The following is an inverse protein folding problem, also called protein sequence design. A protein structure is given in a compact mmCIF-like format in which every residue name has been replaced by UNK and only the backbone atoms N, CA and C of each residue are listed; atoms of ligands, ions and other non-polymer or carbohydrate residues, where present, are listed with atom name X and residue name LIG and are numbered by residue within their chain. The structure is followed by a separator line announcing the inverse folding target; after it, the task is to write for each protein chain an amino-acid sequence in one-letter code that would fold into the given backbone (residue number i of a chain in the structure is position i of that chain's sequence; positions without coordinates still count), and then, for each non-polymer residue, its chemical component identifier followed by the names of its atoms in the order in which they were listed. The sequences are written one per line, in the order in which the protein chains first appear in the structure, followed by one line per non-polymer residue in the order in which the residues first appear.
data_IF_940532116313
#
_entry.id   IF_940532116313
#
_cell.length_a   1.000
_cell.length_b   1.000
_cell.length_c   1.000
_cell.angle_alpha   90.00
_cell.angle_beta   90.00
_cell.angle_gamma   90.00
#
_symmetry.space_group_name_H-M   'P 1'
#
loop_
_entity.id
_entity.type
_entity.pdbx_description
1 polymer ?
#
# COMPACT_ATOMS: atom_id res chain seq x y z
N UNK A 1 -2.61 -5.05 -27.60
CA UNK A 1 -2.48 -4.21 -26.87
C UNK A 1 -2.40 -5.29 -25.23
N UNK A 2 -0.81 -4.25 -24.76
CA UNK A 2 -1.12 -5.41 -23.31
C UNK A 2 -2.34 -5.03 -22.23
N UNK A 3 -3.22 -5.64 -22.14
CA UNK A 3 -4.57 -5.83 -21.15
C UNK A 3 -4.18 -4.62 -20.16
N UNK A 4 -4.48 -3.44 -19.79
CA UNK A 4 -4.54 -2.49 -18.09
C UNK A 4 -5.28 -3.64 -16.90
N UNK A 5 -5.04 -3.30 -16.16
CA UNK A 5 -5.92 -3.15 -15.08
C UNK A 5 -6.57 -2.42 -14.91
N UNK A 6 -8.09 -2.32 -14.00
CA UNK A 6 -8.89 -1.73 -13.25
C UNK A 6 -8.84 -1.37 -12.00
N UNK A 7 -8.84 -0.38 -10.93
CA UNK A 7 -9.00 -0.29 -9.79
C UNK A 7 -9.99 0.35 -9.78
N UNK A 8 -11.14 0.54 -8.72
CA UNK A 8 -12.33 0.82 -8.47
C UNK A 8 -12.60 1.13 -6.95
N UNK A 9 -13.09 2.35 -6.49
CA UNK A 9 -12.89 3.27 -5.31
C UNK A 9 -14.22 2.90 -5.30
N UNK A 10 -15.04 3.78 -3.86
CA UNK A 10 -16.18 3.54 -3.36
C UNK A 10 -16.55 4.86 -3.88
N UNK A 11 -16.15 6.08 -3.72
CA UNK A 11 -16.94 7.41 -4.23
C UNK A 11 -15.88 8.40 -4.22
N UNK A 12 -15.88 9.61 -4.88
CA UNK A 12 -14.66 10.78 -4.66
C UNK A 12 -14.62 11.48 -2.90
N UNK A 13 -14.11 12.46 -2.13
CA UNK A 13 -13.85 12.01 -1.13
C UNK A 13 -14.48 13.60 -0.14
N UNK A 14 -14.82 14.25 -1.73
CA UNK A 14 -15.86 15.30 -0.99
C UNK A 14 -16.77 15.76 -2.34
N UNK A 15 -17.79 16.61 -1.62
CA UNK A 15 -18.73 17.29 -3.08
C UNK A 15 -17.66 17.34 -4.34
N UNK A 16 -18.19 17.60 -5.33
CA UNK A 16 -17.34 17.43 -6.87
C UNK A 16 -16.79 18.89 -6.25
N UNK A 17 -17.90 20.12 -6.09
CA UNK A 17 -17.77 21.21 -6.01
C UNK A 17 -16.46 21.97 -5.17
N UNK A 18 -15.88 20.54 -4.27
CA UNK A 18 -14.65 21.06 -3.55
C UNK A 18 -13.49 20.56 -4.02
N UNK A 19 -13.31 19.63 -4.93
CA UNK A 19 -12.65 19.00 -5.67
C UNK A 19 -11.77 19.47 -6.35
N UNK A 20 -10.49 19.35 -6.84
CA UNK A 20 -9.63 20.06 -8.30
C UNK A 20 -10.18 20.01 -9.14
N UNK A 21 -10.11 20.82 -9.84
CA UNK A 21 -10.61 20.75 -11.78
C UNK A 21 -9.88 19.40 -12.07
N UNK A 22 -10.61 18.65 -12.61
CA UNK A 22 -10.34 17.46 -13.13
C UNK A 22 -9.75 16.57 -12.55
N UNK A 23 -10.48 16.41 -10.79
CA UNK A 23 -10.56 15.28 -9.73
C UNK A 23 -10.47 13.78 -11.09
N UNK A 24 -9.29 13.17 -10.20
CA UNK A 24 -9.18 11.95 -10.71
C UNK A 24 -9.76 10.79 -9.50
N UNK A 25 -10.29 9.58 -9.50
CA UNK A 25 -10.22 8.93 -8.58
C UNK A 25 -8.95 8.19 -7.80
N UNK A 26 -9.00 8.25 -6.39
CA UNK A 26 -8.40 7.70 -5.61
C UNK A 26 -6.81 9.38 -5.62
N UNK A 27 -7.30 10.33 -6.09
CA UNK A 27 -5.64 11.16 -5.96
C UNK A 27 -5.93 11.93 -4.89
N UNK A 28 -4.59 11.84 -4.19
CA UNK A 28 -3.95 11.80 -3.15
C UNK A 28 -3.16 10.98 -2.23
N UNK A 29 -3.52 11.05 -0.98
CA UNK A 29 -2.96 9.41 0.04
C UNK A 29 -3.48 8.59 -0.54
N UNK A 30 -4.73 8.42 -1.24
CA UNK A 30 -5.10 7.25 -1.40
C UNK A 30 -4.25 6.76 -2.39
N UNK A 31 -3.81 7.40 -3.59
CA UNK A 31 -3.28 6.68 -4.92
C UNK A 31 -1.79 6.54 -4.86
N UNK A 32 -1.00 7.10 -3.50
CA UNK A 32 0.26 6.67 -3.51
C UNK A 32 0.40 5.50 -2.10
N UNK A 33 -0.61 5.56 -1.37
CA UNK A 33 -0.75 4.03 -0.85
C UNK A 33 -0.51 3.02 -1.87
N UNK A 34 -1.08 3.13 -3.20
CA UNK A 34 -1.75 2.20 -4.23
C UNK A 34 -0.53 1.89 -4.36
N UNK A 35 -0.16 2.73 -5.24
CA UNK A 35 1.32 2.77 -5.77
C UNK A 35 2.51 1.90 -4.81
N UNK A 36 2.69 2.36 -3.64
CA UNK A 36 3.42 1.55 -2.79
C UNK A 36 3.52 -0.11 -2.75
N UNK A 37 1.89 -0.43 -1.91
CA UNK A 37 1.34 -1.56 -2.54
C UNK A 37 1.52 -2.54 -3.41
N UNK A 38 1.45 -1.82 -4.73
CA UNK A 38 1.68 -2.27 -5.56
C UNK A 38 3.60 -2.35 -5.98
N UNK A 39 4.10 -2.03 -5.54
CA UNK A 39 5.42 -1.52 -6.11
C UNK A 39 5.72 -0.86 -7.04
N UNK A 40 5.12 -0.07 -7.28
CA UNK A 40 5.39 1.25 -8.55
C UNK A 40 6.51 2.02 -7.63
N UNK A 41 6.93 2.73 -8.33
CA UNK A 41 8.06 4.25 -7.63
C UNK A 41 6.86 5.34 -7.53
N UNK A 42 6.00 5.45 -8.58
CA UNK A 42 5.18 6.79 -9.01
C UNK A 42 3.65 6.40 -8.95
N UNK A 43 3.00 7.09 -8.50
CA UNK A 43 1.51 7.23 -9.14
C UNK A 43 1.35 7.07 -10.60
N UNK A 44 2.28 7.91 -11.24
CA UNK A 44 2.22 8.06 -12.57
C UNK A 44 2.68 6.73 -13.24
N UNK A 45 3.26 5.66 -13.01
CA UNK A 45 3.37 4.64 -13.23
C UNK A 45 2.71 3.44 -12.96
N UNK A 46 1.78 3.44 -12.13
CA UNK A 46 0.51 2.65 -11.62
C UNK A 46 -0.30 2.78 -12.78
N UNK A 47 -1.01 4.57 -12.84
CA UNK A 47 -1.65 5.10 -13.72
C UNK A 47 -1.26 4.49 -15.14
N UNK A 48 -0.21 4.15 -15.60
CA UNK A 48 0.39 3.86 -16.77
C UNK A 48 -0.27 2.93 -17.34
N UNK A 49 -0.29 1.91 -15.86
CA UNK A 49 -0.97 0.83 -16.41
C UNK A 49 -2.41 0.28 -15.59
N UNK A 50 -3.14 0.79 -14.87
CA UNK A 50 -4.48 0.85 -14.41
C UNK A 50 -4.82 2.10 -14.70
N UNK A 51 -6.37 1.54 -15.29
CA UNK A 51 -7.36 2.89 -15.08
C UNK A 51 -8.22 2.65 -14.04
N UNK A 52 -9.18 4.17 -13.45
CA UNK A 52 -9.52 4.16 -12.19
C UNK A 52 -10.26 4.69 -12.40
N UNK A 53 -11.60 4.24 -11.18
CA UNK A 53 -12.84 4.39 -11.20
C UNK A 53 -12.96 5.25 -9.99
N UNK A 54 -14.69 6.07 -9.16
CA UNK A 54 -14.81 5.98 -7.72
C UNK A 54 -16.23 5.09 -8.51
N UNK A 55 -16.51 3.96 -7.90
CA UNK A 55 -18.03 3.26 -8.57
C UNK A 55 -18.96 4.13 -8.23
N UNK A 56 -19.43 5.40 -7.31
CA UNK A 56 -20.34 6.71 -7.35
C UNK A 56 -19.48 7.59 -7.69
N UNK A 57 -19.92 8.37 -8.36
CA UNK A 57 -19.37 9.69 -9.04
C UNK A 57 -19.76 10.99 -8.47
N UNK A 58 -20.35 10.47 -7.07
CA UNK A 58 -20.68 11.63 -5.81
C UNK A 58 -19.80 11.14 -4.97
N UNK A 59 -19.87 12.39 -3.60
CA UNK A 59 -19.63 11.82 -2.36
C UNK A 59 -20.52 11.95 -1.92
N UNK A 60 -20.92 10.42 -0.94
CA UNK A 60 -22.29 10.28 0.16
C UNK A 60 -21.79 10.76 1.76
N UNK A 61 -23.17 11.27 2.30
CA UNK A 61 -23.23 11.71 3.59
C UNK A 61 -22.23 11.12 4.28
N UNK A 62 -21.45 12.54 5.52
CA UNK A 62 -20.40 11.61 6.54
C UNK A 62 -21.39 10.39 7.34
N UNK A 63 -20.65 9.43 7.62
CA UNK A 63 -21.49 8.76 8.48
C UNK A 63 -21.17 9.72 9.88
N UNK A 64 -22.42 9.65 11.05
CA UNK A 64 -22.56 10.00 11.98
C UNK A 64 -21.18 9.36 13.27
N UNK A 65 -20.74 10.04 14.04
CA UNK A 65 -19.91 9.60 14.83
C UNK A 65 -20.21 8.68 15.67
N UNK A 66 -19.81 7.19 15.99
CA UNK A 66 -20.31 6.58 16.69
C UNK A 66 -19.42 7.02 18.17
N UNK A 67 -20.61 7.01 19.22
CA UNK A 67 -20.08 6.99 20.59
C UNK A 67 -18.68 6.64 21.56
N UNK A 68 -18.46 4.89 20.87
CA UNK A 68 -17.25 4.25 21.36
C UNK A 68 -15.73 5.12 20.11
N UNK A 69 -16.25 6.00 19.91
CA UNK A 69 -14.80 6.67 18.82
C UNK A 69 -14.87 8.24 19.17
N UNK A 70 -15.63 8.74 20.72
CA UNK A 70 -15.66 9.23 21.06
C UNK A 70 -14.00 10.05 21.96
N UNK A 71 -13.61 11.02 21.25
CA UNK A 71 -12.42 11.37 21.75
C UNK A 71 -12.38 12.44 23.37
N UNK A 72 -13.57 12.47 23.46
CA UNK A 72 -14.06 13.11 24.86
C UNK A 72 -13.92 11.63 25.88
N UNK A 73 -14.22 10.82 24.93
CA UNK A 73 -14.02 9.09 26.07
C UNK A 73 -12.81 8.13 25.91
N UNK A 74 -11.83 9.13 25.77
CA UNK A 74 -10.23 8.04 24.94
C UNK A 74 -10.40 7.48 23.47
N UNK A 75 -11.02 7.56 22.49
CA UNK A 75 -11.10 7.26 21.47
C UNK A 75 -9.53 7.72 20.82
N UNK A 76 -8.34 7.49 20.38
CA UNK A 76 -7.40 7.82 19.89
C UNK A 76 -6.98 7.13 18.90
N UNK A 77 -7.07 6.25 18.02
CA UNK A 77 -7.21 5.21 16.70
C UNK A 77 -7.05 6.36 15.48
N UNK A 78 -8.39 7.13 15.48
CA UNK A 78 -8.77 7.79 14.07
C UNK A 78 -9.76 9.32 14.56
N UNK A 79 -9.74 10.26 14.19
CA UNK A 79 -10.69 11.13 13.91
C UNK A 79 -11.69 11.22 13.06
N UNK A 80 -12.00 9.73 12.14
CA UNK A 80 -13.04 10.30 10.68
C UNK A 80 -13.51 8.70 10.96
N UNK A 81 -14.95 8.89 10.80
CA UNK A 81 -15.78 7.72 10.63
C UNK A 81 -16.19 7.49 9.19
N UNK A 82 -15.46 7.46 8.25
CA UNK A 82 -15.70 7.68 6.49
C UNK A 82 -17.56 8.06 6.03
N UNK A 83 -17.44 8.50 5.11
CA UNK A 83 -18.81 8.30 4.19
C UNK A 83 -19.95 6.85 4.19
N UNK A 84 -21.36 7.39 4.68
CA UNK A 84 -22.02 6.26 4.12
C UNK A 84 -21.71 5.44 2.62
N UNK A 85 -22.11 4.40 2.43
CA UNK A 85 -22.22 3.82 1.12
C UNK A 85 -23.45 3.15 0.66
N UNK A 86 -23.83 4.21 0.12
CA UNK A 86 -25.30 3.60 -0.88
C UNK A 86 -25.30 1.97 -1.58
N UNK A 87 -25.38 1.16 -0.96
CA UNK A 87 -25.09 -0.25 -1.38
C UNK A 87 -25.92 -0.29 -2.63
N UNK A 88 -26.78 -0.31 -2.75
CA UNK A 88 -28.48 0.00 -3.10
C UNK A 88 -27.75 0.43 -4.96
N UNK A 89 -27.12 1.83 -4.41
CA UNK A 89 -26.94 2.31 -6.26
C UNK A 89 -25.38 2.04 -6.14
N UNK A 90 -24.03 1.42 -5.73
CA UNK A 90 -23.57 1.13 -6.30
C UNK A 90 -23.24 -0.34 -6.69
N UNK A 91 -24.78 -1.31 -6.36
CA UNK A 91 -24.86 -2.40 -7.22
C UNK A 91 -25.76 -1.88 -8.16
N UNK A 92 -26.17 -0.71 -8.76
CA UNK A 92 -27.07 -1.00 -9.95
C UNK A 92 -25.29 0.10 -11.11
N UNK A 93 -24.44 0.55 -10.57
CA UNK A 93 -23.67 1.30 -11.43
C UNK A 93 -22.10 0.03 -11.51
N UNK A 94 -22.29 -0.90 -10.34
CA UNK A 94 -21.25 -2.31 -10.72
C UNK A 94 -22.30 -3.01 -11.62
N UNK A 95 -23.56 -3.50 -11.73
CA UNK A 95 -24.75 -4.06 -13.09
C UNK A 95 -23.77 -3.31 -14.12
N UNK A 96 -24.24 -1.85 -14.16
CA UNK A 96 -23.91 -1.15 -15.54
C UNK A 96 -22.11 -1.42 -16.01
N UNK A 97 -21.42 -1.60 -14.97
CA UNK A 97 -19.20 -2.27 -15.36
C UNK A 97 -19.27 -3.24 -16.07
N UNK A 98 -20.51 -4.03 -15.02
CA UNK A 98 -20.13 -5.48 -15.74
C UNK A 98 -21.04 -5.78 -17.09
N UNK A 99 -22.56 -5.04 -17.64
CA UNK A 99 -22.70 -5.38 -18.76
C UNK A 99 -22.25 -4.54 -19.87
N UNK A 100 -21.53 -3.47 -19.72
CA UNK A 100 -21.21 -2.46 -20.55
C UNK A 100 -20.07 -2.54 -20.50
N UNK A 101 -19.36 -2.28 -19.89
CA UNK A 101 -18.10 -2.05 -19.86
C UNK A 101 -17.74 -0.50 -19.34
N UNK A 102 -16.36 -0.56 -19.30
CA UNK A 102 -15.88 1.27 -18.96
C UNK A 102 -15.27 1.74 -20.24
N UNK A 103 -16.34 2.96 -20.88
CA UNK A 103 -15.55 3.39 -22.12
C UNK A 103 -15.67 2.31 -23.29
N UNK A 104 -16.29 2.06 -23.25
CA UNK A 104 -16.37 0.57 -24.04
C UNK A 104 -15.85 -0.32 -24.20
N UNK A 105 -15.11 -0.72 -23.43
CA UNK A 105 -13.84 -1.68 -22.80
C UNK A 105 -14.74 -2.89 -21.62
N UNK A 106 -14.82 -3.73 -21.90
CA UNK A 106 -15.05 -5.17 -21.03
C UNK A 106 -14.75 -5.21 -19.75
N UNK A 107 -15.06 -5.94 -19.16
CA UNK A 107 -14.62 -6.33 -17.59
C UNK A 107 -13.54 -7.24 -17.78
N UNK A 108 -14.10 -8.35 -18.41
CA UNK A 108 -12.98 -9.42 -18.54
C UNK A 108 -11.84 -9.16 -19.57
N UNK A 109 -12.03 -7.89 -20.73
CA UNK A 109 -11.33 -7.15 -21.32
C UNK A 109 -9.70 -7.08 -20.22
N UNK A 110 -9.91 -6.42 -18.84
CA UNK A 110 -8.93 -6.29 -17.86
C UNK A 110 -8.15 -7.35 -17.48
N UNK A 111 -7.19 -7.25 -17.17
CA UNK A 111 -5.86 -8.11 -16.84
C UNK A 111 -6.92 -8.62 -15.81
N UNK A 112 -6.80 -7.41 -14.57
CA UNK A 112 -7.41 -7.64 -12.98
C UNK A 112 -8.58 -6.35 -13.04
N UNK A 113 -9.43 -6.79 -12.33
CA UNK A 113 -9.99 -5.81 -11.85
C UNK A 113 -9.50 -5.88 -10.06
N UNK A 114 -9.68 -4.91 -9.32
CA UNK A 114 -9.16 -4.82 -8.09
C UNK A 114 -10.12 -3.79 -8.05
N UNK A 115 -10.98 -4.65 -6.59
CA UNK A 115 -11.96 -3.82 -5.92
C UNK A 115 -11.53 -3.21 -4.68
N UNK A 116 -11.77 -1.87 -4.36
CA UNK A 116 -11.17 -1.02 -3.18
C UNK A 116 -12.15 -1.16 -1.87
N UNK A 117 -12.37 -2.51 -1.16
CA UNK A 117 -13.00 -2.64 0.29
C UNK A 117 -14.62 -3.54 -0.23
N UNK A 118 -14.66 -3.87 0.64
CA UNK A 118 -15.48 -5.12 1.40
C UNK A 118 -16.83 -4.30 0.41
N UNK A 119 -17.15 -3.23 0.48
CA UNK A 119 -18.29 -3.04 0.09
C UNK A 119 -18.20 -2.43 -1.15
N UNK A 120 -17.46 -2.10 -2.19
CA UNK A 120 -17.25 -2.26 -3.38
C UNK A 120 -17.54 -3.67 -3.91
N UNK A 121 -16.75 -4.49 -3.28
CA UNK A 121 -16.98 -6.02 -3.41
C UNK A 121 -18.25 -6.62 -3.40
N UNK A 122 -19.22 -6.04 -2.44
CA UNK A 122 -20.18 -6.24 -2.00
C UNK A 122 -21.26 -5.90 -3.51
N UNK A 123 -20.92 -4.67 -3.92
CA UNK A 123 -21.34 -3.91 -5.01
C UNK A 123 -21.45 -4.85 -6.46
N UNK A 124 -20.06 -5.70 -6.68
CA UNK A 124 -19.89 -6.15 -7.90
C UNK A 124 -20.74 -7.92 -7.54
N UNK A 125 -21.65 -8.29 -6.14
CA UNK A 125 -22.30 -9.21 -5.69
C UNK A 125 -20.76 -10.45 -5.46
N UNK A 126 -19.72 -10.42 -4.98
CA UNK A 126 -19.08 -11.22 -4.70
C UNK A 126 -19.53 -11.49 -3.34
N UNK A 127 -19.21 -13.01 -3.06
CA UNK A 127 -19.06 -13.75 -1.51
C UNK A 127 -18.45 -12.98 -0.71
N UNK A 128 -18.77 -12.33 0.40
CA UNK A 128 -17.76 -11.74 1.64
C UNK A 128 -17.49 -12.49 1.87
N UNK A 129 -15.52 -12.58 2.60
CA UNK A 129 -14.96 -13.32 2.97
C UNK A 129 -14.31 -12.76 4.43
N UNK A 130 -13.84 -13.49 5.28
CA UNK A 130 -14.04 -12.81 6.60
C UNK A 130 -12.65 -11.96 6.59
N UNK A 131 -11.81 -12.40 5.75
CA UNK A 131 -10.62 -11.14 5.55
C UNK A 131 -10.06 -10.64 4.34
N UNK A 132 -9.71 -9.63 4.38
CA UNK A 132 -8.69 -9.07 3.00
C UNK A 132 -7.28 -8.69 3.03
N UNK A 133 -6.33 -9.12 2.24
CA UNK A 133 -7.19 -8.95 0.95
C UNK A 133 -7.74 -10.81 0.44
N UNK A 134 -8.58 -10.80 -0.71
CA UNK A 134 -8.48 -12.39 -1.36
C UNK A 134 -8.92 -11.88 -2.62
N UNK A 135 -8.62 -12.79 -3.78
CA UNK A 135 -8.82 -13.31 -5.16
C UNK A 135 -9.64 -14.31 -5.05
N UNK A 136 -10.80 -13.60 -6.29
CA UNK A 136 -11.87 -14.22 -7.20
C UNK A 136 -12.11 -14.43 -8.60
N UNK A 137 -11.99 -15.61 -9.11
CA UNK A 137 -12.56 -15.01 -10.58
C UNK A 137 -14.03 -15.53 -10.68
N UNK A 138 -14.60 -15.06 -11.26
CA UNK A 138 -16.08 -15.04 -11.90
C UNK A 138 -16.50 -14.35 -12.82
N UNK A 139 -17.54 -15.22 -13.33
CA UNK A 139 -17.85 -14.88 -15.49
C UNK A 139 -16.75 -13.84 -16.14
N UNK A 140 -15.13 -15.26 -15.27
CA UNK A 140 -14.77 -14.55 -16.45
C UNK A 140 -13.36 -13.19 -15.71
N UNK A 141 -13.98 -12.78 -15.33
CA UNK A 141 -13.08 -11.39 -14.72
C UNK A 141 -12.33 -11.77 -13.18
N UNK A 142 -10.94 -11.39 -13.69
CA UNK A 142 -10.38 -11.76 -12.20
C UNK A 142 -10.07 -10.62 -11.37
N UNK A 143 -10.65 -10.68 -10.11
CA UNK A 143 -10.78 -9.79 -9.21
C UNK A 143 -9.54 -10.26 -7.95
N UNK A 144 -9.30 -8.72 -7.51
CA UNK A 144 -8.23 -8.76 -6.18
C UNK A 144 -9.18 -7.72 -5.80
N UNK A 145 -9.83 -8.12 -4.34
CA UNK A 145 -10.25 -7.63 -3.35
C UNK A 145 -9.56 -6.81 -2.45
N UNK A 146 -9.16 -5.43 -2.13
CA UNK A 146 -7.96 -4.96 -1.17
C UNK A 146 -8.89 -4.74 -0.02
N UNK A 147 -7.98 -4.13 0.86
CA UNK A 147 -8.44 -3.16 1.85
C UNK A 147 -8.54 -1.63 1.44
N UNK A 148 -9.70 -0.80 1.36
CA UNK A 148 -9.45 0.72 0.85
C UNK A 148 -8.58 1.38 1.39
N UNK A 149 -7.77 2.11 0.36
CA UNK A 149 -6.88 3.22 0.24
C UNK A 149 -6.51 3.99 1.51
N UNK A 150 -7.84 4.60 1.77
CA UNK A 150 -8.02 5.56 2.39
C UNK A 150 -6.88 6.42 3.53
N UNK A 151 -6.71 4.98 4.66
CA UNK A 151 -6.31 4.65 5.95
C UNK A 151 -6.72 5.19 7.03
N UNK A 152 -7.91 5.13 6.82
CA UNK A 152 -9.27 4.77 7.66
C UNK A 152 -9.44 3.24 7.97
N UNK A 153 -9.16 2.18 7.42
CA UNK A 153 -9.47 1.27 7.48
C UNK A 153 -8.43 0.72 8.85
N UNK A 154 -8.85 0.43 9.44
CA UNK A 154 -7.96 -0.19 10.99
C UNK A 154 -6.96 -1.59 10.57
N UNK A 155 -6.84 -1.90 9.43
CA UNK A 155 -6.04 -3.25 9.00
C UNK A 155 -4.84 -2.45 8.29
N UNK A 156 -4.97 -1.32 8.27
CA UNK A 156 -3.59 -0.58 7.80
C UNK A 156 -2.62 -0.26 9.25
N UNK A 157 -3.23 -0.38 10.28
CA UNK A 157 -2.63 -0.07 11.63
C UNK A 157 -1.82 -1.85 12.39
N UNK A 158 -2.64 -2.79 11.55
CA UNK A 158 -1.80 -3.99 11.57
C UNK A 158 -0.63 -4.40 10.48
N UNK A 159 0.36 -4.56 11.24
CA UNK A 159 1.75 -4.89 10.26
C UNK A 159 1.22 -6.31 9.46
N UNK A 160 0.64 -7.22 9.58
CA UNK A 160 0.82 -8.77 9.11
C UNK A 160 -0.66 -8.69 8.15
N UNK A 161 -1.49 -7.58 7.94
CA UNK A 161 -2.11 -6.70 6.98
C UNK A 161 -1.93 -6.29 6.27
N UNK A 162 -1.15 -5.44 6.12
CA UNK A 162 -0.19 -5.09 5.49
C UNK A 162 0.74 -5.62 4.25
N UNK A 163 1.28 -6.20 5.39
CA UNK A 163 2.42 -7.14 4.25
C UNK A 163 1.28 -8.01 3.65
N UNK A 164 0.23 -8.41 3.61
CA UNK A 164 -0.45 -9.39 3.26
C UNK A 164 -1.18 -8.87 1.90
N UNK A 165 -1.64 -7.29 2.35
CA UNK A 165 -1.99 -6.55 1.07
C UNK A 165 -0.92 -6.17 -0.07
N UNK A 166 0.59 -5.89 0.87
CA UNK A 166 1.77 -5.77 -0.67
C UNK A 166 1.77 -7.42 -1.22
N UNK A 167 1.69 -8.21 -0.60
CA UNK A 167 2.07 -9.63 -1.17
C UNK A 167 1.01 -10.08 -1.88
N UNK A 168 -0.47 -9.96 -1.91
CA UNK A 168 -1.31 -10.37 -2.67
C UNK A 168 -1.67 -9.22 -3.96
N UNK A 169 -0.85 -7.77 -3.53
CA UNK A 169 -1.42 -7.11 -5.05
C UNK A 169 -0.27 -7.21 -5.45
N UNK A 170 0.96 -7.81 -5.31
CA UNK A 170 2.54 -7.89 -6.32
C UNK A 170 2.10 -9.04 -7.01
N UNK A 171 1.57 -10.15 -5.95
CA UNK A 171 1.56 -11.96 -7.05
C UNK A 171 0.32 -11.89 -8.08
N UNK A 172 -0.73 -10.49 -7.89
CA UNK A 172 -1.83 -10.15 -8.73
C UNK A 172 -1.52 -9.67 -9.47
N UNK A 173 -0.20 -8.77 -9.67
CA UNK A 173 0.26 -8.24 -10.94
C UNK A 173 1.16 -9.18 -12.00
N UNK A 174 1.83 -9.93 -11.09
CA UNK A 174 2.78 -10.80 -11.74
C UNK A 174 2.05 -11.57 -12.55
N UNK A 175 1.06 -12.41 -11.94
CA UNK A 175 -0.06 -13.25 -12.55
C UNK A 175 -0.75 -12.75 -13.62
N UNK A 176 -1.36 -11.26 -13.96
CA UNK A 176 -1.77 -10.46 -14.39
C UNK A 176 -0.88 -10.13 -15.65
N UNK A 177 0.83 -10.24 -15.78
CA UNK A 177 1.75 -9.75 -16.55
C UNK A 177 1.37 -7.86 -16.39
N UNK A 178 1.56 -7.21 -15.52
CA UNK A 178 1.40 -5.98 -15.19
C UNK A 178 2.52 -5.38 -14.13
N UNK A 179 3.49 -6.21 -13.93
CA UNK A 179 4.72 -5.87 -13.01
C UNK A 179 5.49 -4.37 -13.46
N UNK A 180 5.84 -3.88 -12.14
CA UNK A 180 6.21 -2.33 -12.28
C UNK A 180 7.75 -2.38 -13.28
N UNK A 181 8.27 -1.30 -13.73
CA UNK A 181 9.10 -1.02 -14.75
C UNK A 181 9.95 -1.74 -13.58
N UNK A 182 10.64 -2.88 -14.36
CA UNK A 182 11.76 -3.60 -13.55
C UNK A 182 12.88 -2.40 -13.46
N UNK A 183 13.22 -1.94 -12.53
CA UNK A 183 14.49 -1.19 -12.88
C UNK A 183 15.25 -1.52 -13.29
N UNK A 184 16.45 -1.34 -14.48
CA UNK A 184 17.05 -1.48 -15.36
C UNK A 184 18.19 -1.75 -14.01
N UNK A 185 19.27 -3.19 -14.16
CA UNK A 185 19.75 -3.63 -13.32
C UNK A 185 20.74 -2.60 -13.59
N UNK A 186 21.07 -1.95 -11.66
CA UNK A 186 21.79 -0.74 -11.69
C UNK A 186 23.06 -1.35 -12.87
N UNK A 187 24.45 -0.33 -12.89
CA UNK A 187 25.41 -1.36 -14.05
C UNK A 187 26.28 -1.60 -12.31
N UNK A 188 26.83 -2.99 -12.81
CA UNK A 188 27.63 -3.05 -11.85
C UNK A 188 28.07 -1.97 -10.83
N UNK A 189 27.75 -1.96 -9.41
CA UNK A 189 28.76 -0.78 -9.14
C UNK A 189 30.93 -1.14 -9.62
N UNK A 190 30.54 0.00 -10.11
CA UNK A 190 32.31 0.02 -10.49
C UNK A 190 33.47 -0.21 -8.79
N UNK A 191 33.51 -0.96 -8.70
CA UNK A 191 34.20 -1.53 -7.70
C UNK A 191 35.58 -0.10 -7.48
N UNK A 192 35.66 0.22 -6.73
CA UNK A 192 36.69 1.76 -6.38
C UNK A 192 38.12 1.43 -6.59
N UNK A 193 38.75 1.54 -7.58
CA UNK A 193 39.93 1.30 -8.42
C UNK A 193 41.07 2.27 -7.90
N UNK A 194 40.37 2.85 -6.60
CA UNK A 194 41.69 3.51 -5.93
C UNK A 194 41.79 3.24 -4.31
N UNK A 195 42.56 2.48 -3.99
CA UNK A 195 42.69 2.24 -2.42
C UNK A 195 44.07 2.87 -2.86
N UNK A 196 44.22 4.25 -2.14
CA UNK A 196 45.75 4.95 -1.67
C UNK A 196 46.57 3.98 -0.47
N UNK A 197 47.76 3.29 -1.01
CA UNK A 197 49.18 2.52 -0.43
C UNK A 197 48.83 2.76 0.99
N UNK A 198 48.55 2.34 2.11
CA UNK A 198 48.77 1.78 3.19
C UNK A 198 50.46 2.52 3.28
N UNK A 199 50.41 4.23 3.50
CA UNK A 199 51.91 4.12 4.51
C UNK A 199 51.68 5.11 5.30
N UNK A 200 51.77 5.19 6.42
CA UNK A 200 51.74 6.47 7.60
C UNK A 200 50.69 6.06 8.57
N UNK A 201 50.31 5.01 8.92
CA UNK A 201 50.18 5.13 10.69
C UNK A 201 50.77 3.82 11.32
N UNK A 202 51.87 3.46 10.91
CA UNK A 202 52.66 3.04 11.61
C UNK A 202 53.38 3.29 12.50
N UNK A 203 53.61 4.54 12.66
CA UNK A 203 54.90 5.18 13.56
C UNK A 203 54.53 5.75 14.71
N UNK A 204 53.13 5.64 15.74
CA UNK A 204 53.05 6.16 17.28
C UNK A 204 52.39 5.49 18.08
N UNK A 205 52.81 4.40 18.21
CA UNK A 205 52.88 3.01 18.97
C UNK A 205 54.13 2.02 19.39
N UNK A 206 54.86 3.14 19.67
CA UNK A 206 56.49 2.27 19.45
C UNK A 206 57.06 3.18 20.54
N UNK A 207 56.68 4.27 21.69
CA UNK A 207 57.02 4.98 22.39
C UNK A 207 56.03 5.21 23.66
N UNK A 208 55.82 4.02 24.72
CA UNK A 208 55.32 4.23 25.47
C UNK A 208 54.76 3.01 26.24
N UNK A 209 56.52 1.89 26.23
CA UNK A 209 56.62 1.16 27.28
C UNK A 209 57.89 0.66 27.51
N UNK A 210 58.73 1.74 28.58
CA UNK A 210 59.56 1.54 29.62
C UNK A 210 59.83 2.59 30.68
N UNK A 211 59.99 2.37 31.85
CA UNK A 211 59.89 2.70 33.44
C UNK A 211 58.35 2.18 33.95
N UNK A 212 58.26 2.03 34.89
CA UNK A 212 59.18 1.05 35.82
C UNK A 212 58.06 0.45 36.75
N UNK A 213 58.10 -0.63 37.17
CA UNK A 213 59.12 -1.21 38.18
C UNK A 213 58.50 -1.06 39.91
N UNK A 214 57.97 -1.68 40.59
CA UNK A 214 58.14 -1.52 41.99
C UNK A 214 56.56 -2.43 42.53
N UNK A 215 56.29 -3.70 42.90
CA UNK A 215 56.63 -4.33 44.05
C UNK A 215 55.54 -4.75 44.71
N UNK A 216 55.50 -5.58 45.50
CA UNK A 216 54.70 -6.39 46.81
C UNK A 216 53.27 -6.86 46.24
N UNK A 217 52.96 -8.09 46.75
CA UNK A 217 52.84 -9.53 47.32
C UNK A 217 51.41 -9.07 48.25
N UNK A 218 51.14 -10.38 48.38
CA UNK A 218 49.91 -11.03 48.67
C UNK A 218 48.94 -10.53 50.41
N UNK A 219 47.58 -10.60 50.53
CA UNK A 219 47.30 -11.51 51.39
C UNK A 219 45.97 -12.06 50.75
N UNK A 220 45.21 -13.24 50.81
CA UNK A 220 44.61 -13.87 51.22
C UNK A 220 43.37 -13.81 52.02
N UNK A 221 42.12 -13.76 51.75
CA UNK A 221 40.95 -14.19 52.65
C UNK A 221 40.30 -14.24 52.32
N UNK A 222 39.53 -15.85 52.36
CA UNK A 222 38.45 -17.00 52.19
C UNK A 222 37.67 -16.92 53.67
N UNK A 223 36.66 -17.12 54.07
CA UNK A 223 35.37 -17.43 53.82
C UNK A 223 34.51 -15.97 54.45
N UNK A 224 32.86 -16.44 54.25
CA UNK A 224 31.85 -17.73 54.13
C UNK A 224 30.60 -17.31 53.47
#
# INVERSE_FOLDING_TARGET
RLRRGLIVGQSPPRPLEQLPPAYQAFQGPPEQRLTKLAGFETPKDLWAVFDRLDLIGWCPEPKPRADKHDVKKGYTKHNWDGHRFPLRFARLAASRLLNFGRDGTSLQEYAIVVLCGRNVAAAFGLKLRPFVPWAEERDGVRYLVMPHPSGVSHLWNDAVCRHRAIAAFRAALEVAGLQPPTAAPSPPLALPQNLPATEKLRRKRRRKCDEGSGAADPQAKVPS
#
